data_IF_671705888680
#
_entry.id   IF_671705888680
#
_cell.length_a   1.000
_cell.length_b   1.000
_cell.length_c   1.000
_cell.angle_alpha   90.00
_cell.angle_beta   90.00
_cell.angle_gamma   90.00
#
_symmetry.space_group_name_H-M   'P 1'
#
loop_
_entity.id
_entity.type
_entity.pdbx_description
1 polymer ?
#
# COMPACT_ATOMS: atom_id res chain seq x y z
N UNK A 1 -12.44 -28.04 7.28
CA UNK A 1 -11.58 -27.67 8.92
C UNK A 1 -11.97 -26.73 9.19
N UNK A 2 -12.42 -26.16 10.31
CA UNK A 2 -13.25 -25.57 11.16
C UNK A 2 -11.92 -24.30 11.26
N UNK A 3 -11.81 -22.98 10.69
CA UNK A 3 -11.17 -21.78 11.21
C UNK A 3 -11.18 -21.65 12.64
N UNK A 4 -9.61 -22.04 13.29
CA UNK A 4 -9.57 -21.42 14.75
C UNK A 4 -10.49 -20.29 14.46
N UNK A 5 -11.16 -19.84 15.77
CA UNK A 5 -11.77 -18.01 16.07
C UNK A 5 -10.49 -17.31 16.13
N UNK A 6 -10.60 -15.71 15.52
CA UNK A 6 -9.78 -15.08 15.81
C UNK A 6 -9.63 -14.71 16.80
N UNK A 7 -8.16 -14.08 17.47
CA UNK A 7 -7.95 -13.80 18.69
C UNK A 7 -7.65 -12.39 19.41
N UNK A 8 -7.54 -12.14 20.62
CA UNK A 8 -6.77 -10.48 20.77
C UNK A 8 -5.21 -10.77 20.09
N UNK A 9 -4.42 -11.66 20.18
CA UNK A 9 -3.22 -11.68 20.27
C UNK A 9 -2.88 -11.75 18.68
N UNK A 10 -3.71 -12.07 17.79
CA UNK A 10 -3.85 -12.21 16.27
C UNK A 10 -4.39 -10.79 15.12
N UNK A 11 -5.13 -9.88 16.45
CA UNK A 11 -5.15 -8.78 16.52
C UNK A 11 -3.94 -8.05 16.14
N UNK A 12 -3.14 -7.77 17.52
CA UNK A 12 -2.53 -7.77 17.87
C UNK A 12 -1.19 -7.78 17.25
N UNK A 13 -0.80 -8.41 16.58
CA UNK A 13 0.30 -8.81 16.24
C UNK A 13 1.06 -7.71 15.70
N UNK A 14 2.21 -7.94 16.04
CA UNK A 14 3.53 -6.61 15.65
C UNK A 14 3.27 -5.32 16.47
N UNK A 15 2.06 -4.93 17.04
CA UNK A 15 1.65 -4.03 17.86
C UNK A 15 2.84 -3.46 19.17
N UNK A 16 4.11 -2.46 19.12
CA UNK A 16 4.81 -2.12 19.67
C UNK A 16 4.60 -2.68 21.42
N UNK A 17 5.09 -2.39 22.37
CA UNK A 17 4.65 -3.08 23.64
C UNK A 17 4.08 -1.82 24.65
N UNK A 18 4.78 -0.76 24.31
CA UNK A 18 4.44 1.03 24.51
C UNK A 18 2.63 1.24 24.20
N UNK A 19 2.64 0.59 22.97
CA UNK A 19 1.18 0.51 22.56
C UNK A 19 0.02 -0.27 23.10
N UNK A 20 0.65 -1.84 23.10
CA UNK A 20 -0.49 -2.74 24.09
C UNK A 20 -0.63 -2.37 25.47
N UNK A 21 0.28 -1.40 25.95
CA UNK A 21 -0.08 -0.69 27.06
C UNK A 21 -1.49 0.47 27.29
N UNK A 22 -1.37 1.00 26.24
CA UNK A 22 -2.14 1.94 25.91
C UNK A 22 -3.67 1.28 25.44
N UNK A 23 -3.53 -0.51 24.58
CA UNK A 23 -4.39 -0.38 24.26
C UNK A 23 -5.75 -1.39 24.88
N UNK A 24 -4.43 -1.98 25.62
CA UNK A 24 -4.99 -3.12 26.77
C UNK A 24 -4.66 -2.82 27.54
N UNK A 25 -4.86 -1.67 28.96
CA UNK A 25 -4.69 -1.54 30.69
C UNK A 25 -5.14 -2.13 31.29
N UNK A 26 -6.44 -2.81 31.43
CA UNK A 26 -7.27 -3.15 32.09
C UNK A 26 -7.56 -4.80 31.51
N UNK A 27 -8.10 -5.59 32.50
CA UNK A 27 -9.00 -7.20 31.70
C UNK A 27 -10.43 -6.52 31.31
N UNK A 28 -10.99 -5.40 31.53
CA UNK A 28 -12.21 -4.99 31.07
C UNK A 28 -11.88 -4.55 29.58
N UNK A 29 -10.64 -4.03 29.05
CA UNK A 29 -10.51 -3.63 27.31
C UNK A 29 -10.29 -5.08 26.78
N UNK A 30 -9.81 -6.27 27.08
CA UNK A 30 -9.63 -7.21 26.63
C UNK A 30 -10.68 -7.68 26.49
N UNK A 31 -11.71 -8.09 27.75
CA UNK A 31 -13.27 -8.17 27.40
C UNK A 31 -14.00 -7.54 25.98
N UNK A 32 -13.87 -6.11 26.36
CA UNK A 32 -14.86 -5.48 25.01
C UNK A 32 -13.65 -5.44 24.05
N UNK A 33 -12.89 -5.89 23.66
CA UNK A 33 -12.00 -5.86 21.94
C UNK A 33 -12.17 -7.84 21.79
N UNK A 34 -12.48 -8.65 22.58
CA UNK A 34 -13.09 -9.96 22.46
C UNK A 34 -14.43 -9.58 22.09
N UNK A 35 -15.64 -9.52 22.29
CA UNK A 35 -16.94 -8.45 21.76
C UNK A 35 -16.92 -8.08 20.67
N UNK A 36 -15.94 -7.18 20.43
CA UNK A 36 -15.64 -6.80 18.86
C UNK A 36 -15.00 -7.54 17.85
N UNK A 37 -14.12 -8.25 18.74
CA UNK A 37 -14.00 -9.51 17.85
C UNK A 37 -15.06 -10.10 16.95
N UNK A 38 -16.02 -10.59 17.43
CA UNK A 38 -16.52 -11.77 17.71
C UNK A 38 -17.65 -11.10 16.72
N UNK A 39 -17.81 -10.27 17.06
CA UNK A 39 -19.21 -9.61 16.23
C UNK A 39 -18.94 -8.85 14.99
N UNK A 40 -17.38 -8.41 14.94
CA UNK A 40 -16.92 -7.64 13.63
C UNK A 40 -15.84 -8.06 12.65
N UNK A 41 -15.39 -9.42 13.27
CA UNK A 41 -14.34 -9.91 12.03
C UNK A 41 -14.67 -10.33 11.20
N UNK A 42 -15.71 -11.35 11.07
CA UNK A 42 -16.01 -11.91 9.70
C UNK A 42 -16.48 -11.11 8.90
N UNK A 43 -16.95 -10.23 8.80
CA UNK A 43 -17.38 -9.16 7.19
C UNK A 43 -17.35 -7.59 7.65
N UNK A 44 -15.63 -7.33 7.70
CA UNK A 44 -15.58 -5.78 8.20
C UNK A 44 -14.53 -5.22 7.07
N UNK A 45 -14.23 -4.28 6.89
CA UNK A 45 -13.31 -3.42 6.31
C UNK A 45 -12.35 -2.11 7.67
N UNK A 46 -11.34 -2.30 7.65
CA UNK A 46 -10.25 -3.03 7.01
C UNK A 46 -9.92 -4.31 7.94
N UNK A 47 -9.44 -5.06 7.13
CA UNK A 47 -9.37 -6.53 7.79
C UNK A 47 -8.87 -6.23 9.33
N UNK A 48 -8.99 -7.38 10.69
CA UNK A 48 -8.89 -7.43 11.99
C UNK A 48 -7.31 -7.06 12.05
N UNK A 49 -6.54 -7.75 11.69
CA UNK A 49 -5.28 -7.13 11.98
C UNK A 49 -4.60 -6.18 11.39
N UNK A 50 -5.39 -5.23 10.48
CA UNK A 50 -5.29 -3.85 10.24
C UNK A 50 -5.89 -2.83 11.08
N UNK A 51 -6.66 -2.82 11.95
CA UNK A 51 -7.08 -2.33 12.79
C UNK A 51 -6.11 -1.48 13.89
N UNK A 52 -5.37 -1.67 14.09
CA UNK A 52 -4.52 -1.40 15.10
C UNK A 52 -3.12 -0.81 13.96
N UNK A 53 -3.30 -0.32 13.26
CA UNK A 53 -2.32 0.11 12.00
C UNK A 53 -1.74 1.44 12.60
N UNK A 54 -2.53 2.36 12.93
CA UNK A 54 -2.09 3.82 13.24
C UNK A 54 -1.25 3.71 14.51
N UNK A 55 -0.98 2.30 15.13
CA UNK A 55 -0.36 2.10 16.49
C UNK A 55 0.83 1.29 16.15
N UNK A 56 1.07 1.12 14.76
CA UNK A 56 2.00 0.26 14.28
C UNK A 56 2.81 1.38 13.27
N UNK A 57 2.33 2.13 12.82
CA UNK A 57 3.03 3.39 12.30
C UNK A 57 3.47 4.63 12.86
N UNK A 58 2.59 4.97 13.75
CA UNK A 58 3.12 6.41 14.85
C UNK A 58 3.78 5.46 15.83
N UNK A 59 4.89 5.64 16.52
CA UNK A 59 5.62 5.74 18.07
C UNK A 59 4.73 6.15 18.50
N UNK A 60 4.48 6.03 19.61
CA UNK A 60 3.64 6.56 20.79
C UNK A 60 4.48 7.86 21.30
N UNK A 61 5.34 8.07 21.46
CA UNK A 61 6.29 8.63 21.91
C UNK A 61 6.26 9.81 20.66
N UNK A 62 6.63 9.71 19.53
CA UNK A 62 6.52 10.81 18.65
C UNK A 62 5.11 11.37 18.37
N UNK A 63 4.09 11.37 18.95
CA UNK A 63 2.67 11.87 18.51
C UNK A 63 2.93 13.54 18.47
N UNK A 64 3.08 14.16 17.70
CA UNK A 64 2.84 15.65 17.86
C UNK A 64 1.53 16.37 17.22
N UNK A 65 0.42 15.65 16.33
CA UNK A 65 -0.42 15.78 16.05
C UNK A 65 -1.57 14.44 15.89
N UNK A 66 -3.21 14.71 15.85
CA UNK A 66 -3.85 13.57 16.23
C UNK A 66 -5.20 14.18 15.50
N UNK A 67 -5.20 13.55 14.26
CA UNK A 67 -6.48 13.68 13.09
C UNK A 67 -7.17 12.83 13.43
N UNK A 68 -8.63 12.67 13.94
CA UNK A 68 -9.22 12.24 14.17
C UNK A 68 -10.65 12.06 13.14
N UNK A 69 -10.73 11.37 12.31
CA UNK A 69 -11.35 10.52 11.79
C UNK A 69 -13.02 10.06 11.57
N UNK A 70 -13.56 9.72 10.86
CA UNK A 70 -14.70 8.73 11.24
C UNK A 70 -14.90 7.28 11.45
N UNK A 71 -15.14 6.37 10.72
CA UNK A 71 -15.11 5.29 10.25
C UNK A 71 -14.04 4.94 8.93
N UNK A 72 -13.75 3.81 8.68
CA UNK A 72 -13.07 3.11 7.50
C UNK A 72 -14.01 3.71 6.29
N UNK A 73 -13.15 3.49 5.10
CA UNK A 73 -13.88 3.16 4.01
C UNK A 73 -14.43 1.74 3.96
N UNK A 74 -15.91 2.04 3.67
CA UNK A 74 -16.66 0.31 3.49
C UNK A 74 -16.60 -0.44 2.19
N UNK A 75 -15.42 0.55 1.13
CA UNK A 75 -15.23 -0.23 0.02
C UNK A 75 -14.14 -0.91 0.62
N UNK A 76 -14.13 -2.51 0.18
CA UNK A 76 -12.78 -3.46 0.43
C UNK A 76 -11.78 -3.08 -0.24
N UNK A 77 -10.63 -3.49 0.42
CA UNK A 77 -9.61 -3.42 0.12
C UNK A 77 -9.28 -1.91 -0.15
N UNK A 78 -10.00 -0.96 0.29
CA UNK A 78 -10.01 0.80 0.33
C UNK A 78 -8.99 1.24 1.66
N UNK A 79 -9.52 0.68 2.98
CA UNK A 79 -8.74 1.24 3.72
C UNK A 79 -7.83 0.24 4.73
N UNK A 80 -7.21 0.82 5.82
CA UNK A 80 -5.92 -0.14 6.14
C UNK A 80 -5.43 0.57 7.13
N UNK A 81 -6.31 0.86 8.16
CA UNK A 81 -6.08 1.33 9.46
C UNK A 81 -5.71 2.65 9.90
N UNK A 82 -5.45 3.23 9.11
CA UNK A 82 -5.26 4.85 9.37
C UNK A 82 -6.61 5.67 8.62
N UNK A 83 -6.48 6.65 9.69
CA UNK A 83 -8.22 7.63 9.12
C UNK A 83 -7.66 8.37 7.86
N UNK A 84 -8.65 8.55 7.39
CA UNK A 84 -8.55 9.08 5.91
C UNK A 84 -7.60 8.44 4.35
N UNK A 85 -6.93 7.79 5.25
CA UNK A 85 -5.81 7.16 4.43
C UNK A 85 -6.36 5.91 3.31
N UNK A 86 -6.39 5.68 2.04
CA UNK A 86 -6.21 4.77 1.42
C UNK A 86 -5.48 3.76 0.85
N UNK A 87 -5.06 2.55 0.60
CA UNK A 87 -3.90 1.98 -0.05
C UNK A 87 -4.41 1.46 -1.78
N UNK A 88 -6.21 1.40 -1.94
CA UNK A 88 -6.56 0.86 -2.60
C UNK A 88 -6.30 1.93 -4.44
N UNK A 89 -5.37 1.35 -4.92
CA UNK A 89 -4.99 3.03 -6.26
C UNK A 89 -5.87 2.14 -7.70
N UNK A 90 -6.78 0.77 -7.35
CA UNK A 90 -7.47 0.59 -8.56
C UNK A 90 -8.77 1.65 -8.06
N UNK A 91 -8.81 2.09 -7.45
CA UNK A 91 -10.09 3.00 -6.87
C UNK A 91 -9.52 4.64 -7.00
N UNK A 92 -10.70 5.42 -8.00
CA UNK A 92 -10.17 7.02 -7.65
C UNK A 92 -10.22 7.39 -5.91
N UNK A 93 -9.42 8.41 -6.01
CA UNK A 93 -8.93 8.41 -4.60
C UNK A 93 -10.23 9.06 -4.31
N UNK A 94 -10.81 8.52 -2.35
CA UNK A 94 -11.64 8.51 -1.84
C UNK A 94 -12.02 10.27 -1.45
N UNK A 95 -13.45 10.88 -1.79
CA UNK A 95 -14.10 11.46 -1.75
C UNK A 95 -13.15 13.02 -0.95
N UNK A 96 -13.87 12.12 0.47
CA UNK A 96 -13.22 13.16 1.76
C UNK A 96 -11.89 13.02 1.94
N UNK A 97 -10.84 12.32 0.93
CA UNK A 97 -9.38 12.69 0.95
C UNK A 97 -9.32 13.67 -0.19
N UNK A 98 -9.79 13.48 -0.87
CA UNK A 98 -9.28 14.06 -2.38
C UNK A 98 -10.07 15.53 -1.78
N UNK A 99 -10.77 16.02 -1.36
CA UNK A 99 -11.29 17.29 -0.41
C UNK A 99 -9.82 17.50 0.56
N UNK A 100 -9.13 17.20 0.86
CA UNK A 100 -8.11 17.51 1.97
C UNK A 100 -7.50 17.28 0.97
N UNK A 101 -6.58 16.99 0.26
CA UNK A 101 -5.48 17.36 -1.18
C UNK A 101 -6.03 18.18 -1.95
N UNK A 102 -7.45 18.55 -2.26
CA UNK A 102 -7.72 20.02 -2.61
C UNK A 102 -7.66 21.41 -1.41
N UNK A 103 -7.71 20.77 -0.83
CA UNK A 103 -7.05 21.81 0.67
C UNK A 103 -5.98 22.08 0.52
N UNK A 104 -5.05 21.73 0.29
CA UNK A 104 -3.70 21.26 0.50
C UNK A 104 -2.99 22.32 -0.42
N UNK A 105 -3.62 22.23 -1.48
CA UNK A 105 -3.64 22.68 -2.88
C UNK A 105 -3.39 24.27 -2.67
N UNK A 106 -4.90 24.34 -2.36
CA UNK A 106 -5.70 25.81 -2.15
C UNK A 106 -4.34 26.53 -1.09
N UNK A 107 -4.29 25.77 -0.37
CA UNK A 107 -2.71 26.50 0.68
C UNK A 107 -1.86 26.56 0.33
N UNK A 108 -1.44 25.97 -1.23
CA UNK A 108 -0.13 25.99 -1.60
C UNK A 108 0.81 25.22 -0.80
N UNK A 109 0.54 23.99 -0.37
CA UNK A 109 0.78 22.90 0.48
C UNK A 109 1.52 22.11 -0.83
N UNK A 110 0.75 21.88 -1.09
CA UNK A 110 1.17 20.64 -2.35
C UNK A 110 0.63 21.27 -3.93
N UNK A 111 1.53 20.83 -4.92
CA UNK A 111 1.63 21.46 -6.29
C UNK A 111 0.13 21.26 -6.98
N UNK A 112 -0.22 19.83 -6.78
CA UNK A 112 -0.99 19.33 -7.44
C UNK A 112 -1.68 18.36 -6.79
N UNK A 113 -2.98 18.08 -6.62
CA UNK A 113 -3.72 17.07 -5.76
C UNK A 113 -3.51 15.58 -6.36
N UNK A 114 -3.40 15.71 -8.01
CA UNK A 114 -3.38 14.53 -8.95
C UNK A 114 -2.15 13.95 -8.75
N UNK A 115 -1.24 14.11 -8.34
CA UNK A 115 -0.06 14.21 -8.14
C UNK A 115 0.19 13.54 -6.64
N UNK A 116 -0.51 13.12 -5.97
CA UNK A 116 -0.46 13.05 -4.78
C UNK A 116 -0.69 11.04 -3.94
N UNK A 117 0.18 10.43 -3.45
CA UNK A 117 -0.36 9.17 -3.36
C UNK A 117 -1.75 9.33 -2.42
N UNK A 118 -2.83 8.44 -2.43
CA UNK A 118 -3.43 8.26 -1.24
C UNK A 118 -3.20 7.57 0.04
N UNK A 119 -2.19 6.89 -0.17
CA UNK A 119 -1.55 6.90 1.21
C UNK A 119 -0.71 7.88 2.42
N UNK A 120 -1.42 7.78 3.38
CA UNK A 120 -0.79 8.86 3.99
C UNK A 120 0.05 8.35 5.19
N UNK A 121 0.64 7.27 5.21
CA UNK A 121 1.88 6.63 6.19
C UNK A 121 2.77 8.00 6.38
N UNK A 122 3.54 8.26 5.18
CA UNK A 122 4.49 9.71 5.58
C UNK A 122 4.26 10.76 6.37
N UNK A 123 2.60 10.81 6.81
CA UNK A 123 2.53 11.85 7.86
C UNK A 123 2.35 10.98 9.04
N UNK A 124 1.90 9.72 9.53
CA UNK A 124 2.26 9.33 10.27
C UNK A 124 3.50 8.59 11.15
N UNK A 125 4.15 8.36 9.79
CA UNK A 125 6.37 8.35 10.53
C UNK A 125 6.68 9.83 10.69
N UNK A 126 5.73 10.90 10.52
CA UNK A 126 6.26 12.00 11.08
C UNK A 126 5.52 12.84 12.52
N UNK A 127 4.69 11.30 13.03
CA UNK A 127 4.16 11.87 14.77
C UNK A 127 2.69 12.13 14.14
N UNK A 128 2.21 11.79 13.43
CA UNK A 128 0.86 12.35 13.23
C UNK A 128 -0.14 11.24 12.98
N UNK A 129 -0.94 10.78 14.08
CA UNK A 129 -1.87 9.94 15.08
C UNK A 129 -2.59 10.13 13.89
N UNK A 130 -3.08 9.25 13.02
CA UNK A 130 -4.47 8.81 12.45
C UNK A 130 -5.86 8.21 12.64
N UNK A 131 -6.19 8.50 13.62
CA UNK A 131 -7.15 7.85 14.46
C UNK A 131 -8.82 7.99 13.82
N UNK A 132 -9.57 6.79 14.10
CA UNK A 132 -11.05 6.52 13.23
C UNK A 132 -11.93 6.54 14.57
N UNK A 133 -13.04 6.95 15.21
CA UNK A 133 -13.69 6.95 16.17
C UNK A 133 -14.43 5.43 15.91
N UNK A 134 -14.19 5.03 14.95
CA UNK A 134 -14.81 3.03 15.18
C UNK A 134 -13.11 2.72 14.35
N UNK A 135 -12.71 1.69 14.14
CA UNK A 135 -11.89 0.52 13.37
C UNK A 135 -12.21 -0.21 12.58
N UNK A 136 -12.94 -0.45 12.78
CA UNK A 136 -13.97 -0.96 11.62
C UNK A 136 -14.91 -0.57 11.03
N UNK A 137 -16.02 -1.28 10.12
CA UNK A 137 -17.21 -1.11 9.76
C UNK A 137 -17.39 -2.38 8.52
N UNK A 138 -18.60 -2.59 8.63
CA UNK A 138 -19.38 -3.66 7.75
C UNK A 138 -18.82 -3.11 6.32
N UNK A 139 -18.86 -4.29 5.57
CA UNK A 139 -18.36 -4.41 4.12
C UNK A 139 -19.61 -3.82 3.27
N UNK A 140 -19.35 -2.70 2.93
CA UNK A 140 -20.37 -1.55 1.75
C UNK A 140 -21.46 -0.85 2.77
N UNK A 141 -21.04 -0.73 4.19
CA UNK A 141 -22.55 0.60 5.43
C UNK A 141 -21.09 1.00 5.62
N UNK A 142 -21.66 1.79 6.13
CA UNK A 142 -21.19 3.22 6.63
C UNK A 142 -21.23 3.18 8.45
N UNK A 143 -20.37 3.15 9.43
CA UNK A 143 -20.90 3.52 10.40
C UNK A 143 -21.63 2.56 11.37
N UNK A 144 -21.80 1.56 10.68
CA UNK A 144 -22.22 -0.11 11.13
C UNK A 144 -21.71 -0.39 12.72
N UNK A 145 -20.29 -0.32 12.72
CA UNK A 145 -19.42 -0.73 14.02
C UNK A 145 -19.09 0.41 15.13
N UNK A 146 -19.69 1.43 14.82
CA UNK A 146 -19.65 2.89 15.69
C UNK A 146 -20.04 2.56 17.16
N UNK A 147 -21.12 1.99 17.18
CA UNK A 147 -21.25 1.68 19.15
C UNK A 147 -20.31 0.63 19.43
N UNK A 148 -20.26 -0.46 18.39
CA UNK A 148 -18.61 -1.41 19.68
C UNK A 148 -17.90 -0.64 19.48
N UNK A 149 -17.57 0.40 18.93
CA UNK A 149 -15.45 1.03 19.03
C UNK A 149 -16.10 2.44 19.86
N UNK A 150 -16.83 2.93 20.02
CA UNK A 150 -17.08 4.11 20.80
C UNK A 150 -16.29 4.60 22.21
N UNK A 151 -16.68 3.51 22.97
CA UNK A 151 -16.38 3.29 23.91
C UNK A 151 -15.11 3.21 24.37
N UNK A 152 -14.76 1.93 23.25
CA UNK A 152 -13.22 1.31 23.81
C UNK A 152 -11.96 2.67 22.81
N UNK A 153 -12.61 3.29 21.89
CA UNK A 153 -11.73 4.63 21.11
C UNK A 153 -11.47 5.19 22.33
N UNK A 154 -12.70 5.67 23.04
CA UNK A 154 -12.40 6.89 23.81
C UNK A 154 -11.34 6.44 25.16
N UNK A 155 -11.30 5.04 25.56
CA UNK A 155 -10.43 5.22 26.52
C UNK A 155 -9.11 4.79 26.45
N UNK A 156 -8.94 4.56 24.56
CA UNK A 156 -7.57 4.48 24.27
C UNK A 156 -6.75 6.23 23.79
N UNK A 157 -7.84 6.98 23.59
CA UNK A 157 -7.48 8.07 23.25
C UNK A 157 -7.31 9.25 24.50
N UNK A 158 -7.65 9.07 25.97
CA UNK A 158 -7.88 9.48 27.13
C UNK A 158 -6.49 8.74 27.32
N UNK A 159 -5.96 7.34 27.20
CA UNK A 159 -4.90 6.95 27.48
C UNK A 159 -3.63 7.85 26.65
N UNK A 160 -3.78 7.76 25.80
CA UNK A 160 -2.83 8.75 24.88
C UNK A 160 -2.57 10.35 25.26
N UNK A 161 -4.05 10.96 25.61
CA UNK A 161 -3.77 12.54 26.02
C UNK A 161 -3.23 12.40 27.52
N UNK A 162 -3.21 11.37 28.55
CA UNK A 162 -2.49 11.04 29.87
C UNK A 162 -1.50 11.03 29.58
N UNK A 163 -0.40 9.93 28.03
CA UNK A 163 0.59 9.45 28.24
C UNK A 163 1.76 11.64 27.46
N UNK A 164 1.04 11.60 27.02
CA UNK A 164 1.15 13.25 26.49
C UNK A 164 0.51 14.38 27.49
N UNK A 165 0.40 14.73 28.68
CA UNK A 165 -0.21 15.23 30.01
C UNK A 165 1.02 16.40 29.56
N UNK A 166 2.16 16.21 29.62
CA UNK A 166 2.84 17.59 29.44
C UNK A 166 3.45 18.21 28.15
N UNK A 167 3.07 17.41 26.66
CA UNK A 167 3.13 17.80 25.37
C UNK A 167 2.19 18.63 25.13
N UNK A 168 2.74 19.56 24.14
CA UNK A 168 2.19 20.19 23.26
C UNK A 168 1.16 19.45 22.06
N UNK A 169 0.27 18.08 22.35
CA UNK A 169 -0.46 17.74 21.25
C UNK A 169 -1.52 18.18 20.83
N UNK A 170 -1.42 18.85 19.31
CA UNK A 170 -2.34 19.30 18.90
C UNK A 170 -3.40 18.22 18.37
N UNK A 171 -4.94 18.67 18.28
CA UNK A 171 -6.55 17.53 18.21
C UNK A 171 -6.52 18.07 16.88
N UNK A 172 -6.95 18.18 15.98
CA UNK A 172 -7.53 18.27 14.52
C UNK A 172 -9.07 17.18 14.16
N UNK A 173 -9.94 18.28 14.96
CA UNK A 173 -11.06 16.93 15.05
C UNK A 173 -12.25 17.82 13.45
N UNK A 174 -12.20 17.54 12.27
CA UNK A 174 -12.95 16.94 11.22
C UNK A 174 -14.20 16.67 11.28
N UNK A 175 -15.81 17.23 11.25
CA UNK A 175 -17.04 16.94 11.30
C UNK A 175 -17.46 16.35 13.43
N UNK A 176 -18.65 16.59 13.41
CA UNK A 176 -19.23 16.40 14.35
C UNK A 176 -18.59 14.68 15.47
N UNK A 177 -18.38 13.61 14.69
CA UNK A 177 -18.43 12.93 15.44
C UNK A 177 -16.59 13.00 15.71
N UNK A 178 -16.12 13.67 15.53
CA UNK A 178 -14.37 14.05 16.02
C UNK A 178 -14.65 15.13 17.11
N UNK A 179 -15.50 15.67 16.76
CA UNK A 179 -15.49 17.05 18.10
C UNK A 179 -16.65 16.26 18.96
N UNK A 180 -17.78 15.30 19.17
CA UNK A 180 -18.02 14.88 20.40
C UNK A 180 -17.61 13.73 20.99
N UNK A 181 -16.23 13.03 20.39
CA UNK A 181 -15.57 12.05 21.16
C UNK A 181 -14.53 12.90 21.78
N UNK A 182 -13.82 14.32 21.41
CA UNK A 182 -12.97 15.04 22.29
C UNK A 182 -13.82 16.11 23.03
N UNK A 183 -14.98 16.37 22.77
CA UNK A 183 -15.85 16.83 24.35
C UNK A 183 -16.22 15.71 24.92
N UNK A 184 -16.71 14.50 25.00
CA UNK A 184 -16.30 13.67 26.24
C UNK A 184 -15.35 13.37 26.89
N UNK A 185 -14.38 13.60 26.83
CA UNK A 185 -12.95 13.83 27.29
C UNK A 185 -12.87 14.63 28.14
N UNK A 186 -12.51 14.64 29.89
CA UNK A 186 -12.16 14.98 30.79
C UNK A 186 -10.91 14.87 31.02
N UNK A 187 -10.16 15.11 31.04
CA UNK A 187 -8.50 15.19 31.49
C UNK A 187 -8.35 16.54 32.93
N UNK A 188 -7.52 16.14 33.77
CA UNK A 188 -7.33 17.26 34.69
C UNK A 188 -6.44 17.33 34.65
N UNK A 189 -6.05 17.93 33.52
CA UNK A 189 -4.06 18.60 33.79
C UNK A 189 -4.53 20.23 33.80
N UNK A 190 -3.79 20.84 34.14
CA UNK A 190 -2.97 22.34 33.70
C UNK A 190 -2.87 22.64 32.54
N UNK A 191 -2.28 21.60 31.50
CA UNK A 191 -1.63 22.10 30.14
C UNK A 191 -2.88 21.80 29.35
N UNK A 192 -3.15 22.78 28.34
CA UNK A 192 -4.40 22.69 27.14
C UNK A 192 -3.76 22.17 25.91
N UNK A 193 -4.68 21.00 25.68
CA UNK A 193 -4.24 20.96 24.71
C UNK A 193 -4.97 21.66 23.05
N UNK A 194 -3.95 21.70 22.00
CA UNK A 194 -4.48 22.89 21.23
C UNK A 194 -5.59 21.93 20.18
N UNK A 195 -7.00 21.94 20.41
CA UNK A 195 -8.40 21.49 19.41
C UNK A 195 -8.64 22.42 18.49
N UNK A 196 -8.78 21.83 17.46
CA UNK A 196 -9.23 22.39 16.38
C UNK A 196 -9.72 21.92 16.13
N UNK A 197 -10.96 22.67 15.06
CA UNK A 197 -12.30 21.92 14.89
C UNK A 197 -12.85 22.57 13.49
N UNK A 198 -13.22 21.62 12.65
CA UNK A 198 -13.60 22.33 11.43
C UNK A 198 -14.79 21.24 10.98
N UNK A 199 -15.38 21.46 9.81
CA UNK A 199 -16.17 20.28 9.15
C UNK A 199 -15.68 19.58 8.37
N UNK A 200 -16.12 18.45 8.32
CA UNK A 200 -15.55 16.63 8.00
C UNK A 200 -15.24 17.42 6.32
N UNK A 201 -14.30 17.11 5.97
CA UNK A 201 -13.88 16.77 4.73
C UNK A 201 -14.92 16.43 3.48
N UNK A 202 -15.93 15.45 3.61
CA UNK A 202 -16.89 14.99 3.15
C UNK A 202 -17.55 15.87 2.06
N UNK A 203 -17.80 14.96 0.96
CA UNK A 203 -18.78 16.41 -0.06
C UNK A 203 -19.94 16.62 0.28
N UNK A 204 -20.59 15.79 1.02
CA UNK A 204 -22.12 16.20 1.74
C UNK A 204 -21.84 17.18 2.65
N UNK A 205 -20.86 17.48 3.23
CA UNK A 205 -20.63 18.85 4.17
C UNK A 205 -20.55 20.28 3.08
N UNK A 206 -20.32 20.24 1.84
CA UNK A 206 -20.55 21.36 0.74
C UNK A 206 -18.70 21.46 1.19
N UNK A 207 -18.21 22.78 0.13
CA UNK A 207 -16.82 22.92 -0.02
C UNK A 207 -16.79 23.77 0.98
N UNK A 208 -16.92 23.10 2.25
CA UNK A 208 -16.84 24.15 3.94
C UNK A 208 -15.21 23.57 3.80
N UNK A 209 -15.07 22.31 4.04
CA UNK A 209 -13.54 21.83 4.02
C UNK A 209 -12.14 22.45 3.48
N UNK A 210 -12.78 22.97 2.09
CA UNK A 210 -11.32 23.50 1.10
C UNK A 210 -11.28 24.71 1.77
N UNK A 211 -11.48 25.94 2.55
CA UNK A 211 -11.20 26.66 3.37
C UNK A 211 -10.52 26.32 4.95
N UNK A 212 -10.62 25.08 5.19
CA UNK A 212 -9.55 24.90 6.34
C UNK A 212 -8.05 25.20 6.56
N UNK A 213 -7.69 25.71 7.59
CA UNK A 213 -6.24 26.26 7.65
C UNK A 213 -5.53 25.46 8.55
N UNK A 214 -6.22 24.29 9.09
CA UNK A 214 -5.47 23.64 10.09
C UNK A 214 -4.11 23.21 10.03
N UNK A 215 -3.88 22.99 8.67
CA UNK A 215 -2.45 22.40 8.19
C UNK A 215 -1.41 23.35 8.72
N UNK A 216 -1.67 24.54 8.04
CA UNK A 216 -0.57 25.77 7.95
C UNK A 216 -1.04 26.07 10.51
N UNK A 217 -2.05 26.08 10.29
CA UNK A 217 -2.25 26.31 11.96
C UNK A 217 -1.34 25.59 13.03
N UNK A 218 -1.39 24.51 12.44
CA UNK A 218 -0.67 22.93 12.95
C UNK A 218 0.86 23.29 12.81
N UNK A 219 1.64 23.39 12.13
CA UNK A 219 2.70 23.89 11.59
C UNK A 219 3.02 25.40 12.55
N UNK A 220 2.69 26.22 12.08
CA UNK A 220 2.75 27.49 13.22
C UNK A 220 2.71 27.39 14.76
N UNK A 221 1.91 26.33 15.43
CA UNK A 221 1.91 25.82 16.63
C UNK A 221 3.02 25.02 17.54
N UNK A 222 3.64 24.18 16.01
CA UNK A 222 5.01 23.11 16.24
C UNK A 222 5.72 24.13 16.35
N UNK A 223 6.26 24.90 15.28
CA UNK A 223 6.83 25.95 15.39
C UNK A 223 7.25 26.82 16.09
N UNK A 224 6.15 27.74 17.29
CA UNK A 224 6.31 28.27 18.17
C UNK A 224 6.77 27.57 19.70
N UNK A 225 6.36 26.01 19.19
CA UNK A 225 6.58 25.09 20.22
C UNK A 225 8.09 24.54 20.85
N UNK A 226 8.91 24.80 19.15
CA UNK A 226 10.06 24.12 18.90
C UNK A 226 10.31 22.95 18.59
N UNK A 227 8.97 22.15 18.00
CA UNK A 227 8.62 21.21 17.73
C UNK A 227 9.04 21.70 15.96
N UNK A 228 9.74 20.12 15.49
CA UNK A 228 10.07 19.93 13.80
C UNK A 228 8.33 19.88 13.25
N UNK A 229 8.31 20.65 11.87
CA UNK A 229 6.66 21.27 11.36
C UNK A 229 6.69 19.72 10.66
N UNK A 230 5.14 19.42 10.37
CA UNK A 230 5.06 18.19 9.37
C UNK A 230 5.07 18.54 8.12
N UNK A 231 6.09 17.73 7.72
CA UNK A 231 5.76 17.81 5.96
C UNK A 231 4.38 17.52 5.38
N UNK A 232 3.47 18.20 4.68
CA UNK A 232 2.36 17.73 4.37
C UNK A 232 2.78 17.48 3.08
N UNK A 233 3.44 17.71 2.56
CA UNK A 233 3.67 17.72 1.17
C UNK A 233 4.29 16.52 0.74
N UNK A 234 4.94 15.82 2.10
CA UNK A 234 5.23 14.47 1.86
C UNK A 234 4.07 12.83 1.28
N UNK A 235 3.28 13.36 0.82
CA UNK A 235 2.72 12.61 0.15
C UNK A 235 2.24 13.10 -1.78
N UNK A 236 3.16 14.38 -2.19
CA UNK A 236 2.97 14.66 -2.87
C UNK A 236 4.09 13.44 -3.90
N UNK A 237 4.05 13.06 -4.84
CA UNK A 237 4.85 12.28 -5.82
C UNK A 237 5.93 13.39 -6.56
N UNK A 238 6.77 13.36 -5.58
CA UNK A 238 8.03 14.39 -6.21
C UNK A 238 8.33 14.13 -7.37
N UNK A 239 8.23 15.06 -8.28
CA UNK A 239 7.84 15.05 -9.83
C UNK A 239 8.63 13.49 -10.52
N UNK A 240 7.36 13.10 -10.78
CA UNK A 240 7.01 11.49 -10.84
C UNK A 240 8.43 11.09 -11.49
N UNK A 241 9.88 10.70 -11.18
CA UNK A 241 10.80 10.01 -11.65
C UNK A 241 9.83 8.73 -12.62
N UNK A 242 9.99 8.42 -14.07
CA UNK A 242 8.86 7.61 -14.57
C UNK A 242 10.42 6.38 -14.71
N UNK A 243 9.98 5.20 -14.40
CA UNK A 243 10.74 4.40 -14.24
C UNK A 243 9.87 3.50 -15.63
N UNK A 244 10.17 3.00 -16.61
CA UNK A 244 9.45 2.31 -17.90
C UNK A 244 10.39 1.05 -17.35
N UNK A 245 10.16 -0.13 -17.37
CA UNK A 245 10.31 -1.43 -17.57
C UNK A 245 9.72 -2.36 -18.66
N UNK A 246 10.59 -3.14 -19.73
CA UNK A 246 10.01 -4.05 -19.91
C UNK A 246 10.27 -5.41 -19.92
N UNK A 247 10.09 -7.02 -19.56
CA UNK A 247 10.24 -7.89 -19.18
C UNK A 247 9.61 -9.35 -19.96
N UNK A 248 10.28 -9.97 -20.38
CA UNK A 248 10.06 -11.30 -20.79
C UNK A 248 10.82 -12.57 -20.39
N UNK A 249 10.32 -13.69 -21.33
CA UNK A 249 10.92 -14.72 -20.43
C UNK A 249 10.48 -15.75 -21.60
N UNK A 250 11.66 -16.46 -21.65
CA UNK A 250 12.20 -17.45 -22.82
C UNK A 250 12.41 -18.79 -22.22
N UNK A 251 11.76 -20.04 -22.44
CA UNK A 251 12.61 -21.10 -22.17
C UNK A 251 12.09 -22.38 -23.41
N UNK A 252 12.88 -23.37 -23.80
CA UNK A 252 13.19 -24.49 -24.03
C UNK A 252 11.89 -25.47 -24.12
N UNK A 253 11.25 -25.26 -25.16
CA UNK A 253 10.14 -26.64 -25.33
C UNK A 253 10.92 -27.88 -26.18
N UNK A 254 11.72 -28.67 -25.53
CA UNK A 254 11.39 -30.04 -26.41
C UNK A 254 10.12 -30.85 -25.96
N UNK A 255 9.43 -30.71 -27.25
CA UNK A 255 8.77 -31.88 -27.27
C UNK A 255 9.28 -33.24 -28.23
N UNK A 256 9.74 -34.16 -27.56
CA UNK A 256 10.01 -35.20 -28.14
C UNK A 256 9.05 -35.64 -28.38
N UNK A 257 8.30 -36.62 -29.61
CA UNK A 257 7.32 -37.27 -29.90
C UNK A 257 7.07 -37.85 -29.25
N UNK A 258 6.12 -38.06 -28.29
CA UNK A 258 5.58 -39.35 -27.71
C UNK A 258 5.82 -39.82 -26.37
N UNK A 259 5.36 -39.05 -25.40
CA UNK A 259 5.19 -39.47 -23.93
C UNK A 259 5.49 -38.40 -23.03
N UNK A 260 4.96 -38.77 -21.66
CA UNK A 260 4.62 -37.31 -20.38
C UNK A 260 6.17 -37.58 -19.81
N UNK A 261 7.28 -37.17 -20.64
CA UNK A 261 8.05 -36.91 -19.64
C UNK A 261 8.91 -35.53 -19.53
N UNK A 262 8.48 -34.55 -18.84
CA UNK A 262 9.17 -33.41 -18.70
C UNK A 262 10.73 -33.68 -18.25
N UNK A 263 11.56 -33.53 -19.57
CA UNK A 263 12.79 -33.33 -19.24
C UNK A 263 13.74 -32.27 -18.43
N UNK A 264 14.94 -32.73 -17.76
CA UNK A 264 15.21 -32.07 -16.40
C UNK A 264 15.98 -30.81 -17.08
N UNK A 265 16.82 -30.89 -18.51
CA UNK A 265 16.97 -30.43 -19.37
C UNK A 265 16.21 -29.16 -20.03
N UNK A 266 15.61 -29.12 -19.85
CA UNK A 266 14.79 -27.49 -19.74
C UNK A 266 15.43 -26.47 -19.46
N UNK A 267 15.74 -25.37 -20.35
CA UNK A 267 16.61 -23.91 -19.73
C UNK A 267 15.54 -23.36 -20.14
N UNK A 268 15.50 -21.90 -18.98
CA UNK A 268 14.87 -20.87 -18.80
C UNK A 268 15.43 -19.76 -18.78
N UNK A 269 15.26 -18.83 -19.40
CA UNK A 269 15.97 -17.57 -19.50
C UNK A 269 14.82 -16.45 -19.21
N UNK A 270 15.49 -15.01 -19.14
CA UNK A 270 14.41 -13.93 -18.44
C UNK A 270 15.37 -12.71 -18.65
N UNK A 271 15.08 -11.76 -19.58
CA UNK A 271 15.26 -10.28 -19.19
C UNK A 271 14.44 -9.16 -18.65
N UNK A 272 15.13 -7.65 -18.70
CA UNK A 272 14.55 -6.80 -17.65
C UNK A 272 14.82 -6.13 -18.56
N UNK A 273 13.94 -4.71 -19.00
CA UNK A 273 15.09 -3.60 -19.74
C UNK A 273 14.04 -2.16 -18.80
N UNK A 274 15.62 -1.63 -18.48
CA UNK A 274 15.22 -0.84 -17.59
C UNK A 274 15.18 0.83 -18.45
N UNK A 275 14.74 1.97 -18.61
CA UNK A 275 14.64 3.09 -19.16
C UNK A 275 13.76 4.14 -17.73
N UNK A 276 14.87 4.95 -17.72
CA UNK A 276 14.34 5.78 -16.53
C UNK A 276 15.68 6.13 -15.16
N UNK A 277 15.24 6.10 -14.43
CA UNK A 277 15.69 6.32 -13.16
C UNK A 277 17.30 4.77 -13.08
N UNK A 278 16.33 3.23 -13.26
CA UNK A 278 17.63 2.58 -13.69
C UNK A 278 17.52 2.49 -15.25
N UNK A 279 18.88 2.37 -15.25
CA UNK A 279 18.81 2.19 -16.93
C UNK A 279 19.93 0.82 -17.19
N UNK A 280 19.63 0.08 -17.87
CA UNK A 280 20.26 -0.67 -18.93
C UNK A 280 19.64 -1.79 -18.63
N UNK A 281 20.09 -3.28 -18.32
CA UNK A 281 19.02 -4.94 -18.92
C UNK A 281 19.96 -5.67 -18.08
N UNK A 282 18.75 -6.38 -17.59
CA UNK A 282 19.32 -7.42 -16.54
C UNK A 282 18.72 -8.49 -17.33
N UNK A 283 19.60 -9.44 -17.06
CA UNK A 283 19.53 -11.05 -18.24
C UNK A 283 19.30 -11.98 -17.06
N UNK A 284 18.68 -13.42 -16.87
CA UNK A 284 18.75 -14.35 -15.78
C UNK A 284 19.01 -15.30 -16.65
N UNK A 285 19.48 -16.33 -15.74
CA UNK A 285 18.42 -18.10 -15.94
C UNK A 285 17.78 -18.59 -15.13
N UNK A 286 16.65 -18.92 -15.45
CA UNK A 286 16.46 -19.84 -14.11
C UNK A 286 16.86 -21.03 -13.25
N UNK A 287 16.93 -21.28 -12.26
CA UNK A 287 17.08 -22.18 -11.59
C UNK A 287 16.22 -23.27 -11.72
N UNK A 288 16.74 -24.54 -12.17
CA UNK A 288 16.10 -25.77 -12.73
C UNK A 288 16.50 -27.07 -12.20
N UNK A 289 16.94 -27.00 -10.40
CA UNK A 289 17.63 -27.95 -9.80
C UNK A 289 15.91 -28.69 -9.18
N UNK A 290 14.86 -27.78 -9.03
CA UNK A 290 13.68 -28.40 -8.26
C UNK A 290 12.73 -28.60 -8.84
N UNK A 291 12.56 -27.59 -10.10
CA UNK A 291 11.10 -27.15 -10.87
C UNK A 291 11.63 -26.79 -12.21
N UNK A 292 10.40 -27.54 -13.28
CA UNK A 292 11.22 -27.27 -15.09
C UNK A 292 10.75 -25.56 -14.97
N UNK A 293 11.78 -25.27 -15.90
CA UNK A 293 11.60 -24.12 -16.92
C UNK A 293 10.39 -24.42 -17.85
N UNK A 294 9.30 -22.67 -17.60
CA UNK A 294 8.44 -22.85 -18.85
C UNK A 294 8.47 -21.29 -18.80
N UNK A 295 8.17 -20.89 -20.05
CA UNK A 295 7.93 -19.47 -20.52
C UNK A 295 7.18 -18.81 -19.32
N UNK A 296 5.90 -19.47 -18.74
CA UNK A 296 5.47 -18.53 -17.25
C UNK A 296 6.35 -18.65 -16.65
N UNK A 297 7.14 -19.02 -15.64
CA UNK A 297 7.73 -19.24 -15.04
C UNK A 297 8.88 -18.06 -15.51
N UNK A 298 9.53 -18.04 -16.95
CA UNK A 298 10.52 -17.50 -16.80
C UNK A 298 10.11 -15.78 -16.85
N UNK A 299 8.55 -16.13 -17.30
CA UNK A 299 8.07 -14.39 -17.22
C UNK A 299 7.82 -13.92 -16.05
N UNK A 300 7.36 -14.59 -15.26
CA UNK A 300 7.11 -14.57 -13.53
C UNK A 300 8.57 -14.02 -12.75
N UNK A 301 9.62 -14.53 -13.29
CA UNK A 301 10.72 -14.34 -13.07
C UNK A 301 11.38 -12.88 -12.88
N UNK A 302 11.21 -12.28 -14.45
CA UNK A 302 11.48 -11.49 -15.15
C UNK A 302 10.56 -10.25 -14.00
N UNK A 303 9.54 -9.95 -13.68
CA UNK A 303 8.68 -9.54 -13.28
C UNK A 303 9.21 -9.23 -11.82
N UNK A 304 9.72 -10.04 -11.22
CA UNK A 304 10.18 -10.38 -9.71
C UNK A 304 11.57 -9.63 -9.81
N UNK A 305 12.27 -10.34 -10.81
CA UNK A 305 13.75 -9.30 -11.02
C UNK A 305 13.65 -7.86 -11.15
N UNK A 306 12.81 -7.70 -11.87
CA UNK A 306 12.46 -6.07 -12.05
C UNK A 306 12.00 -5.58 -10.74
N UNK A 307 10.75 -6.14 -9.92
CA UNK A 307 10.92 -5.65 -8.69
C UNK A 307 11.96 -5.37 -7.86
N UNK A 308 12.88 -6.53 -7.47
CA UNK A 308 13.46 -6.81 -6.39
C UNK A 308 14.65 -5.38 -6.79
N UNK A 309 14.52 -5.09 -8.12
CA UNK A 309 15.95 -4.03 -8.83
C UNK A 309 15.20 -2.71 -8.24
N UNK A 310 14.51 -2.44 -8.59
CA UNK A 310 13.57 -1.11 -8.14
C UNK A 310 13.66 -1.11 -6.59
N UNK A 311 13.12 -1.96 -6.17
CA UNK A 311 13.15 -2.07 -4.63
C UNK A 311 14.48 -1.66 -3.81
N UNK A 312 15.49 -2.10 -4.15
CA UNK A 312 16.67 -1.90 -4.00
C UNK A 312 17.36 -0.47 -4.49
N UNK A 313 17.01 0.09 -5.68
CA UNK A 313 17.79 0.98 -6.64
C UNK A 313 17.07 2.35 -6.35
N UNK A 314 15.43 2.03 -6.01
CA UNK A 314 14.73 3.68 -6.46
C UNK A 314 14.09 3.77 -4.90
N UNK A 315 14.91 5.03 -4.51
CA UNK A 315 14.71 6.04 -3.62
C UNK A 315 13.61 6.72 -3.27
N UNK A 316 13.04 7.29 -4.44
CA UNK A 316 11.52 8.40 -4.26
C UNK A 316 11.01 7.46 -5.08
N UNK A 317 9.58 8.16 -4.30
CA UNK A 317 8.08 7.87 -4.78
C UNK A 317 8.52 7.99 -6.52
N UNK A 318 8.39 6.93 -6.99
CA UNK A 318 8.34 6.77 -8.45
C UNK A 318 6.88 6.01 -9.39
N UNK A 319 6.83 6.30 -9.97
CA UNK A 319 5.75 5.45 -11.36
C UNK A 319 6.15 4.58 -12.12
N UNK A 320 6.08 3.65 -11.62
CA UNK A 320 6.93 2.55 -12.28
C UNK A 320 5.85 1.74 -13.79
N UNK A 321 5.75 1.97 -14.73
CA UNK A 321 5.15 1.23 -16.05
C UNK A 321 6.25 -0.05 -15.91
N UNK A 322 5.26 -1.09 -15.85
CA UNK A 322 5.84 -2.47 -15.96
C UNK A 322 5.17 -3.32 -17.16
N UNK A 323 5.89 -3.31 -18.45
CA UNK A 323 5.27 -3.98 -19.49
C UNK A 323 5.48 -5.34 -19.70
N UNK A 324 4.42 -6.02 -20.12
CA UNK A 324 4.62 -7.26 -20.38
C UNK A 324 4.00 -7.86 -20.95
N UNK A 325 4.11 -8.78 -22.01
CA UNK A 325 3.00 -9.70 -22.64
C UNK A 325 2.64 -11.11 -22.24
N UNK A 326 2.62 -10.94 -20.95
CA UNK A 326 2.30 -12.15 -19.95
C UNK A 326 0.71 -11.74 -19.58
N UNK A 327 -0.06 -12.42 -20.34
CA UNK A 327 -1.84 -11.89 -19.45
C UNK A 327 -1.30 -12.89 -18.41
N UNK A 328 -0.96 -14.19 -18.28
CA UNK A 328 -1.11 -14.73 -17.29
C UNK A 328 -0.72 -13.85 -15.99
N UNK A 329 0.31 -13.57 -15.27
CA UNK A 329 0.68 -13.10 -14.94
C UNK A 329 -0.25 -11.26 -14.21
N UNK A 330 -0.61 -10.51 -15.70
CA UNK A 330 -1.38 -9.48 -15.37
C UNK A 330 -2.41 -10.13 -14.56
N UNK A 331 -3.42 -11.11 -15.30
CA UNK A 331 -4.64 -11.38 -14.30
C UNK A 331 -3.96 -11.95 -13.05
N UNK A 332 -2.74 -12.66 -12.59
CA UNK A 332 -2.34 -12.97 -11.31
C UNK A 332 -2.45 -12.16 -10.68
N UNK A 333 -1.52 -11.05 -10.81
CA UNK A 333 -1.10 -9.79 -10.10
C UNK A 333 -2.54 -8.98 -9.83
N UNK A 334 -3.32 -8.79 -11.01
CA UNK A 334 -4.39 -7.88 -10.80
C UNK A 334 -5.93 -8.55 -10.39
N UNK A 335 -6.25 -9.71 -10.28
CA UNK A 335 -7.35 -10.21 -10.16
C UNK A 335 -7.49 -11.32 -9.42
N UNK A 336 -6.33 -12.51 -9.20
CA UNK A 336 -6.48 -13.80 -8.50
C UNK A 336 -5.99 -13.53 -6.84
N UNK A 337 -4.46 -12.85 -7.05
CA UNK A 337 -3.85 -12.89 -5.87
C UNK A 337 -4.17 -11.95 -4.81
N UNK A 338 -4.81 -10.61 -5.09
CA UNK A 338 -5.69 -9.74 -4.44
C UNK A 338 -6.67 -10.76 -3.57
N UNK A 339 -7.40 -11.64 -4.11
CA UNK A 339 -8.66 -12.21 -3.78
C UNK A 339 -7.83 -13.55 -2.64
N UNK A 340 -6.46 -13.92 -2.77
CA UNK A 340 -6.12 -15.39 -1.88
C UNK A 340 -5.67 -14.74 -0.12
N UNK A 341 -5.76 -15.76 0.63
CA UNK A 341 -5.13 -15.44 2.15
C UNK A 341 -4.13 -16.53 1.93
N UNK A 342 -3.27 -15.61 3.12
CA UNK A 342 -1.62 -16.35 2.76
C UNK A 342 -1.45 -17.96 2.95
N UNK A 343 -2.61 -18.49 3.80
CA UNK A 343 -2.96 -19.76 3.63
C UNK A 343 -3.38 -20.76 2.09
N UNK A 344 -3.77 -20.28 1.51
CA UNK A 344 -4.24 -20.48 -0.01
C UNK A 344 -2.92 -20.13 -1.43
N UNK A 345 -1.91 -20.04 -0.72
CA UNK A 345 -1.05 -19.55 -1.79
C UNK A 345 -0.87 -21.19 -2.17
N UNK A 346 -0.04 -22.09 -1.49
CA UNK A 346 0.38 -22.70 -0.99
C UNK A 346 -0.29 -23.95 -2.02
N UNK A 347 -1.70 -23.95 -2.47
CA UNK A 347 -2.37 -24.76 -3.53
C UNK A 347 -2.88 -24.05 -4.39
N UNK A 348 -2.07 -22.87 -5.21
CA UNK A 348 -1.98 -22.46 -6.85
C UNK A 348 -0.88 -22.62 -7.40
N UNK A 349 -0.89 -22.10 -8.69
CA UNK A 349 -0.13 -22.48 -9.19
C UNK A 349 1.32 -21.99 -9.50
N UNK A 350 2.49 -22.34 -9.64
CA UNK A 350 3.67 -21.66 -8.92
C UNK A 350 3.55 -20.83 -7.57
N UNK A 351 3.65 -21.66 -6.81
CA UNK A 351 3.51 -21.07 -5.68
C UNK A 351 4.47 -20.35 -4.87
N UNK A 352 5.80 -21.23 -5.17
CA UNK A 352 7.08 -20.39 -4.85
C UNK A 352 7.26 -18.88 -5.38
N UNK A 353 6.83 -18.91 -6.65
CA UNK A 353 6.93 -17.49 -7.17
C UNK A 353 5.55 -16.54 -6.86
N UNK A 354 4.46 -17.24 -7.09
CA UNK A 354 3.40 -15.98 -6.50
C UNK A 354 3.20 -15.79 -5.31
N UNK A 355 4.08 -16.48 -4.17
CA UNK A 355 3.87 -15.85 -2.96
C UNK A 355 5.41 -15.22 -3.08
N UNK A 356 6.31 -14.78 -3.40
CA UNK A 356 7.17 -13.82 -3.62
C UNK A 356 6.80 -12.61 -4.53
N UNK A 357 6.20 -12.79 -5.77
CA UNK A 357 6.15 -11.75 -6.54
C UNK A 357 4.86 -11.00 -5.68
N UNK A 358 3.76 -11.64 -4.82
CA UNK A 358 2.72 -10.54 -3.98
C UNK A 358 3.43 -10.13 -3.11
N UNK A 359 4.47 -10.58 -2.02
CA UNK A 359 5.27 -10.12 -1.41
C UNK A 359 5.54 -8.41 -1.86
N UNK A 360 6.76 -8.47 -2.94
CA UNK A 360 7.38 -7.91 -3.70
C UNK A 360 6.33 -6.38 -3.60
N UNK A 361 5.35 -6.86 -4.71
CA UNK A 361 4.27 -6.27 -5.29
C UNK A 361 3.48 -5.58 -4.22
N UNK A 362 3.37 -5.87 -3.04
CA UNK A 362 2.69 -5.19 -2.04
C UNK A 362 4.01 -4.15 -1.12
N UNK A 363 5.54 -4.79 -1.34
CA UNK A 363 6.48 -3.52 -0.80
C UNK A 363 6.58 -2.40 -1.80
N UNK A 364 6.77 -2.57 -2.70
CA UNK A 364 6.70 -1.82 -3.78
C UNK A 364 5.82 -0.79 -4.13
N UNK A 365 4.34 -1.52 -3.95
CA UNK A 365 3.21 -0.45 -3.52
C UNK A 365 2.65 0.46 -2.71
N UNK A 366 3.71 0.00 -1.81
CA UNK A 366 3.44 1.07 -0.22
C UNK A 366 4.77 2.42 -0.66
N UNK A 367 5.44 2.27 -1.36
CA UNK A 367 6.82 3.29 -1.41
C UNK A 367 6.54 4.11 -2.96
N UNK A 368 6.15 3.13 -3.74
CA UNK A 368 6.17 3.32 -5.67
C UNK A 368 4.59 3.24 -6.18
N UNK A 369 4.38 3.57 -7.00
CA UNK A 369 3.07 3.74 -8.19
C UNK A 369 3.34 2.92 -9.39
N UNK A 370 2.85 1.61 -9.13
CA UNK A 370 2.91 -0.02 -9.86
C UNK A 370 1.95 0.52 -10.95
N UNK A 371 1.82 0.60 -12.41
CA UNK A 371 1.21 0.79 -12.83
C UNK A 371 1.76 -0.85 -14.01
N UNK A 372 0.83 -2.57 -14.21
CA UNK A 372 1.27 -3.43 -14.91
C UNK A 372 0.08 -3.41 -16.40
N UNK A 373 1.39 -2.82 -17.52
CA UNK A 373 0.75 -2.47 -18.66
C UNK A 373 0.65 -4.00 -20.14
N UNK A 374 -0.25 -4.34 -20.32
CA UNK A 374 0.24 -5.48 -21.73
C UNK A 374 0.25 -5.07 -22.66
N UNK A 375 1.45 -5.52 -23.25
CA UNK A 375 2.17 -5.49 -24.66
C UNK A 375 1.79 -6.88 -25.14
N UNK A 376 1.01 -6.55 -26.37
CA UNK A 376 1.25 -7.59 -27.84
C UNK A 376 2.50 -7.69 -28.53
N UNK A 377 2.66 -8.94 -27.56
CA UNK A 377 4.35 -9.88 -28.47
C UNK A 377 3.71 -10.15 -30.13
N UNK A 378 5.12 -10.25 -31.46
CA UNK A 378 4.94 -10.69 -32.16
C UNK A 378 3.70 -10.00 -33.48
N UNK A 379 3.28 -9.08 -33.18
CA UNK A 379 1.98 -8.56 -34.08
C UNK A 379 3.03 -7.73 -35.10
N UNK A 380 4.08 -8.59 -36.58
CA UNK A 380 4.44 -7.77 -37.23
C UNK A 380 3.59 -7.24 -38.22
N UNK A 381 2.36 -7.65 -38.50
CA UNK A 381 1.42 -6.39 -39.27
C UNK A 381 1.37 -5.31 -38.34
N UNK A 382 1.86 -4.51 -37.37
CA UNK A 382 1.28 -3.95 -36.42
C UNK A 382 2.00 -2.91 -36.37
N UNK A 383 2.95 -3.02 -36.79
CA UNK A 383 4.25 -1.86 -36.65
C UNK A 383 3.77 -0.96 -38.03
N UNK A 384 3.65 -1.30 -38.97
CA UNK A 384 3.05 -0.33 -40.06
C UNK A 384 1.57 0.73 -39.84
N UNK A 385 0.63 -0.21 -38.51
CA UNK A 385 -0.75 1.12 -37.87
C UNK A 385 0.32 1.22 -36.75
N UNK A 386 0.74 1.45 -35.89
CA UNK A 386 1.36 2.10 -34.64
C UNK A 386 0.75 3.41 -34.90
N UNK A 387 -0.22 3.86 -33.88
CA UNK A 387 -0.50 5.31 -34.44
C UNK A 387 0.41 6.22 -34.09
N UNK A 388 1.62 6.19 -32.88
CA UNK A 388 2.33 7.17 -32.59
C UNK A 388 3.61 6.89 -32.33
N UNK A 389 4.52 7.30 -31.89
CA UNK A 389 5.99 7.21 -31.87
C UNK A 389 5.78 6.24 -30.22
N UNK A 390 5.06 6.92 -29.24
CA UNK A 390 5.24 5.91 -28.06
C UNK A 390 4.94 4.71 -28.64
N UNK A 391 3.93 3.92 -29.42
CA UNK A 391 3.58 2.90 -29.41
C UNK A 391 4.80 1.89 -29.87
N UNK A 392 5.18 2.66 -31.09
CA UNK A 392 6.61 2.17 -31.51
C UNK A 392 7.80 1.82 -30.56
N UNK A 393 8.13 2.63 -30.05
CA UNK A 393 9.30 2.66 -29.44
C UNK A 393 8.90 1.50 -28.10
N UNK A 394 7.79 1.41 -27.27
CA UNK A 394 7.29 0.10 -26.51
C UNK A 394 7.80 -1.26 -27.35
N UNK A 395 6.98 -1.28 -28.31
CA UNK A 395 7.32 -2.51 -29.25
C UNK A 395 8.77 -2.66 -29.46
N UNK A 396 8.97 -1.76 -29.93
CA UNK A 396 10.79 -1.77 -29.76
C UNK A 396 11.49 -1.98 -28.20
N UNK A 397 11.27 -2.25 -27.66
CA UNK A 397 11.37 -2.09 -26.32
C UNK A 397 11.60 -3.82 -25.95
N UNK A 398 10.15 -3.95 -26.11
CA UNK A 398 9.81 -5.53 -26.40
C UNK A 398 10.27 -6.34 -26.54
N UNK A 399 10.68 -6.07 -28.11
CA UNK A 399 11.55 -7.03 -29.03
C UNK A 399 12.57 -7.05 -28.37
N UNK A 400 13.04 -6.37 -27.73
CA UNK A 400 14.72 -6.26 -27.02
C UNK A 400 14.87 -7.32 -25.95
N UNK A 401 13.86 -7.37 -24.94
CA UNK A 401 13.32 -8.05 -23.87
C UNK A 401 13.13 -9.61 -24.34
N UNK A 402 13.05 -9.62 -25.57
CA UNK A 402 12.51 -11.00 -25.95
C UNK A 402 13.82 -11.69 -26.76
N UNK A 403 14.62 -10.84 -27.20
CA UNK A 403 15.85 -11.33 -27.33
C UNK A 403 16.85 -11.98 -26.62
N UNK A 404 17.05 -10.67 -25.04
CA UNK A 404 17.79 -10.69 -24.26
C UNK A 404 17.50 -12.05 -23.38
N UNK A 405 16.02 -12.29 -23.56
CA UNK A 405 15.50 -13.11 -22.55
C UNK A 405 15.91 -14.91 -23.52
N UNK A 406 16.33 -15.05 -24.77
CA UNK A 406 16.36 -15.74 -25.59
C UNK A 406 17.95 -15.94 -25.25
N UNK A 407 18.78 -14.73 -25.33
CA UNK A 407 20.28 -14.68 -25.10
C UNK A 407 20.62 -15.44 -24.06
N UNK A 408 19.77 -14.83 -22.50
CA UNK A 408 20.23 -15.66 -21.04
C UNK A 408 19.88 -16.93 -21.38
N UNK A 409 19.11 -17.50 -21.59
CA UNK A 409 18.38 -19.15 -22.30
C UNK A 409 19.51 -19.56 -22.74
N UNK A 410 20.70 -19.60 -23.34
CA UNK A 410 21.45 -20.00 -24.33
C UNK A 410 22.29 -19.65 -23.48
N UNK A 411 23.17 -18.75 -22.83
CA UNK A 411 24.60 -18.21 -22.62
C UNK A 411 24.70 -18.73 -20.98
N UNK A 412 23.74 -18.08 -20.52
CA UNK A 412 23.52 -18.02 -18.53
C UNK A 412 23.58 -19.54 -18.21
N UNK A 413 24.21 -20.02 -17.20
CA UNK A 413 24.60 -21.08 -16.20
C UNK A 413 23.03 -20.88 -15.76
N UNK A 414 22.79 -22.31 -15.34
CA UNK A 414 21.19 -21.58 -14.44
C UNK A 414 21.24 -21.28 -13.29
N UNK A 415 20.42 -20.35 -12.32
CA UNK A 415 20.44 -19.24 -11.48
C UNK A 415 21.30 -18.14 -11.83
N UNK A 416 22.43 -17.81 -12.94
CA UNK A 416 23.36 -16.96 -13.38
C UNK A 416 22.31 -15.57 -13.37
N UNK A 417 22.73 -14.45 -12.61
CA UNK A 417 22.39 -13.22 -13.42
C UNK A 417 23.17 -12.42 -13.94
N UNK A 418 23.11 -11.27 -14.47
CA UNK A 418 23.75 -10.52 -15.49
C UNK A 418 22.82 -9.45 -15.49
N UNK A 419 24.02 -8.38 -14.82
CA UNK A 419 22.97 -6.35 -15.49
C UNK A 419 24.52 -6.01 -16.39
N UNK A 420 23.32 -5.66 -17.55
CA UNK A 420 24.41 -5.27 -18.48
C UNK A 420 24.13 -3.68 -19.03
N UNK A 421 24.79 -2.53 -18.65
CA UNK A 421 24.58 -1.02 -18.78
C UNK A 421 24.49 -0.44 -20.39
#
# INVERSE_FOLDING_TARGET
MSEQPLTINDVLVDIPRNWKNIIIKKEKDSKILNEIIEVAAGNCTPSPNLWFEWARQTPLENIKVIIIGQDPYPTINTAHGLAFSSINKLISCPPSLRNIFKCLEQQKIIKDFKQTTTCLSSWAEQGVLLLNTAFSTEIGKRREHFSLWEDYVKRILVRILQYHIESDVIILCWGQDAQNLVNKITIKTAHKFHILNWSHPSPLTGNKFLSCDHFTITNKILEKNNKTPINWDSISLKSVTKQIIFTDGSASSKTNNGGNKKDATCKGGYAVVFIGQIQGNLLGSLETSQVFASNIRAEGQAIISALEKCHQELTLSTLIELYTDSEFWIKMINVYMPKWSDSNFDQKANPDMTRVLWSLWKQINNTHKVKLIHIYSHNKSGLKNLANMNDQFNYSQNELADKLATEARITLKPGEQKFVC
#
